data_IF_449274436770
#
_entry.id   IF_449274436770
#
_cell.length_a   1.000
_cell.length_b   1.000
_cell.length_c   1.000
_cell.angle_alpha   90.00
_cell.angle_beta   90.00
_cell.angle_gamma   90.00
#
_symmetry.space_group_name_H-M   'P 1'
#
loop_
_entity.id
_entity.type
_entity.pdbx_description
1 polymer ?
#
# COMPACT_ATOMS: atom_id res chain seq x y z
N UNK A 1 -0.13 -22.50 16.31
CA UNK A 1 -0.99 -21.95 15.77
C UNK A 1 -0.41 -20.56 15.45
N UNK A 2 -1.21 -19.69 14.99
CA UNK A 2 -0.73 -18.50 14.06
C UNK A 2 -0.17 -17.23 14.97
N UNK A 3 0.18 -17.26 16.22
CA UNK A 3 0.35 -16.02 17.25
C UNK A 3 1.41 -16.75 17.88
N UNK A 4 2.26 -18.25 18.09
CA UNK A 4 3.34 -18.83 17.80
C UNK A 4 4.36 -18.93 17.25
N UNK A 5 4.12 -18.04 15.83
CA UNK A 5 4.55 -17.85 14.36
C UNK A 5 4.98 -16.65 14.63
N UNK A 6 3.86 -15.29 15.02
CA UNK A 6 3.98 -14.19 14.58
C UNK A 6 5.08 -13.75 16.22
N UNK A 7 5.07 -14.47 17.00
CA UNK A 7 5.40 -14.13 18.24
C UNK A 7 7.00 -14.55 18.28
N UNK A 8 7.68 -15.55 17.57
CA UNK A 8 8.52 -16.26 16.30
C UNK A 8 9.26 -15.04 15.70
N UNK A 9 9.02 -14.58 14.59
CA UNK A 9 8.71 -13.74 13.67
C UNK A 9 9.24 -11.98 14.54
N UNK A 10 8.69 -11.50 15.58
CA UNK A 10 8.73 -10.53 16.76
C UNK A 10 10.35 -10.69 17.55
N UNK A 11 10.24 -12.11 18.20
CA UNK A 11 11.71 -11.96 18.31
C UNK A 11 12.74 -12.17 17.52
N UNK A 12 12.55 -12.48 16.38
CA UNK A 12 13.90 -12.44 15.11
C UNK A 12 13.79 -11.04 14.74
N UNK A 13 12.63 -10.50 14.73
CA UNK A 13 12.95 -8.90 13.99
C UNK A 13 13.40 -8.15 15.24
N UNK A 14 13.08 -8.03 16.54
CA UNK A 14 13.85 -7.37 17.51
C UNK A 14 15.28 -7.44 18.15
N UNK A 15 15.73 -8.90 17.34
CA UNK A 15 16.78 -9.17 17.58
C UNK A 15 17.79 -8.63 16.31
N UNK A 16 17.33 -8.53 15.62
CA UNK A 16 17.69 -8.45 14.35
C UNK A 16 17.95 -6.52 14.34
N UNK A 17 17.39 -6.01 14.81
CA UNK A 17 17.23 -4.32 15.07
C UNK A 17 18.14 -4.06 16.23
N UNK A 18 18.27 -4.83 17.27
CA UNK A 18 19.25 -4.42 18.09
C UNK A 18 20.44 -4.68 17.45
N UNK A 19 20.92 -5.36 16.66
CA UNK A 19 21.94 -5.60 15.83
C UNK A 19 22.33 -4.69 15.56
N UNK A 20 21.44 -4.06 14.71
CA UNK A 20 22.28 -2.92 13.21
C UNK A 20 21.95 -1.67 14.12
N UNK A 21 21.24 -1.40 14.98
CA UNK A 21 21.10 -0.17 16.10
C UNK A 21 21.86 -0.37 17.34
N UNK A 22 22.76 -1.18 17.52
CA UNK A 22 23.57 -1.53 18.59
C UNK A 22 22.80 -1.34 19.98
N UNK A 23 21.76 -1.28 20.20
CA UNK A 23 20.90 -1.06 20.99
C UNK A 23 20.91 -1.58 22.49
N UNK A 24 21.51 -1.57 23.39
CA UNK A 24 21.61 -2.49 24.71
C UNK A 24 20.84 -3.12 25.47
N UNK A 25 19.48 -2.30 25.69
CA UNK A 25 17.97 -2.61 26.57
C UNK A 25 17.18 -2.60 25.91
N UNK A 26 15.46 -3.34 25.95
CA UNK A 26 14.65 -3.37 25.27
C UNK A 26 13.73 -2.35 25.24
N UNK A 27 13.80 -1.58 26.33
CA UNK A 27 12.81 0.00 26.49
C UNK A 27 13.11 0.61 25.45
N UNK A 28 14.31 1.15 25.02
CA UNK A 28 15.08 1.91 24.12
C UNK A 28 14.94 0.91 22.52
N UNK A 29 14.96 -0.29 22.44
CA UNK A 29 14.89 -1.18 21.29
C UNK A 29 13.18 -0.49 20.76
N UNK A 30 12.21 -0.54 21.47
CA UNK A 30 10.78 -0.22 21.55
C UNK A 30 10.26 1.17 20.89
N UNK A 31 11.46 2.33 21.57
CA UNK A 31 11.45 3.50 20.75
C UNK A 31 12.51 3.93 19.94
N UNK A 32 13.50 3.32 19.45
CA UNK A 32 13.87 3.23 18.65
C UNK A 32 13.37 2.59 16.72
N UNK A 33 12.69 1.78 17.08
CA UNK A 33 12.13 0.44 16.31
C UNK A 33 10.96 1.88 15.71
N UNK A 34 10.07 2.70 16.87
CA UNK A 34 9.24 4.05 16.05
C UNK A 34 10.54 4.90 15.11
N UNK A 35 11.41 5.18 15.93
CA UNK A 35 12.21 6.46 15.18
C UNK A 35 13.36 5.96 13.60
N UNK A 36 12.94 4.84 13.70
CA UNK A 36 14.16 3.98 12.57
C UNK A 36 12.79 3.35 11.43
N UNK A 37 11.57 3.60 12.03
CA UNK A 37 10.63 3.16 10.71
C UNK A 37 10.33 1.63 10.48
N UNK A 38 11.26 0.72 11.72
CA UNK A 38 11.00 -0.54 11.86
C UNK A 38 9.75 -0.74 12.64
N UNK A 39 8.89 -1.12 11.73
CA UNK A 39 6.82 -1.67 12.48
C UNK A 39 6.95 -3.04 12.89
N UNK A 40 6.51 -2.96 13.82
CA UNK A 40 6.16 -3.93 14.63
C UNK A 40 5.54 -5.52 13.78
N UNK A 41 6.20 -6.51 13.60
CA UNK A 41 5.49 -7.82 12.89
C UNK A 41 3.80 -7.62 12.57
N UNK A 42 3.50 -7.74 13.80
CA UNK A 42 1.55 -7.63 13.62
C UNK A 42 1.17 -6.42 13.12
N UNK A 43 1.70 -5.03 13.25
CA UNK A 43 1.29 -3.97 12.17
C UNK A 43 1.83 -4.03 10.88
N UNK A 44 2.74 -4.82 10.26
CA UNK A 44 3.43 -5.34 9.09
C UNK A 44 2.37 -6.30 8.55
N UNK A 45 1.90 -7.36 8.81
CA UNK A 45 0.69 -7.88 8.62
C UNK A 45 -0.64 -7.02 8.73
N UNK A 46 -0.81 -6.48 9.67
CA UNK A 46 -2.03 -5.28 9.10
C UNK A 46 -2.29 -4.48 8.19
N UNK A 47 -0.56 -3.90 7.72
CA UNK A 47 0.11 -2.94 6.48
C UNK A 47 -0.60 -3.67 5.78
N UNK A 48 0.08 -5.05 5.42
CA UNK A 48 -0.11 -5.60 3.82
C UNK A 48 -1.00 -6.16 3.63
N UNK A 49 -2.03 -6.61 4.49
CA UNK A 49 -3.34 -6.79 4.72
C UNK A 49 -4.67 -5.96 4.19
N UNK A 50 -4.54 -4.88 4.86
CA UNK A 50 -5.15 -3.48 4.41
C UNK A 50 -4.89 -2.93 3.18
N UNK A 51 -3.72 -3.44 2.40
CA UNK A 51 -2.98 -2.64 1.30
C UNK A 51 -3.29 -3.81 0.22
N UNK A 52 -3.45 -4.98 0.57
CA UNK A 52 -4.32 -6.03 -0.42
C UNK A 52 -5.54 -6.10 -0.29
N UNK A 53 -6.41 -5.85 0.67
CA UNK A 53 -7.97 -5.56 0.55
C UNK A 53 -8.01 -4.08 -0.02
N UNK A 54 -7.59 -3.05 -0.06
CA UNK A 54 -7.56 -1.43 -0.69
C UNK A 54 -7.53 -1.86 -2.05
N UNK A 55 -6.80 -2.50 -2.58
CA UNK A 55 -6.46 -3.00 -3.72
C UNK A 55 -7.52 -3.19 -4.65
N UNK A 56 -7.78 -4.53 -3.55
CA UNK A 56 -9.16 -5.08 -4.15
C UNK A 56 -10.55 -4.77 -4.33
N UNK A 57 -10.35 -3.86 -3.27
CA UNK A 57 -11.93 -2.28 -3.48
C UNK A 57 -11.55 -1.78 -4.05
N UNK A 58 -10.39 -1.15 -5.00
CA UNK A 58 -10.30 -0.39 -5.60
C UNK A 58 -10.20 -0.81 -7.33
N UNK A 59 -10.45 -2.42 -7.46
CA UNK A 59 -10.62 -3.25 -8.99
C UNK A 59 -12.02 -2.59 -9.72
N UNK A 60 -11.98 -2.24 -10.69
CA UNK A 60 -13.04 -2.26 -11.96
C UNK A 60 -14.17 -3.02 -12.08
N UNK A 61 -15.01 -2.50 -12.25
CA UNK A 61 -16.27 -4.05 -12.64
C UNK A 61 -16.02 -5.41 -13.87
N UNK A 62 -14.51 -4.44 -14.19
CA UNK A 62 -14.38 -5.38 -15.46
C UNK A 62 -13.23 -6.55 -14.83
N UNK A 63 -13.28 -6.30 -13.72
CA UNK A 63 -12.06 -7.52 -12.95
C UNK A 63 -12.82 -8.82 -12.52
N UNK A 64 -12.50 -9.83 -13.01
CA UNK A 64 -13.09 -11.28 -12.47
C UNK A 64 -13.16 -11.35 -10.87
N UNK A 65 -11.64 -10.83 -9.85
CA UNK A 65 -12.38 -10.48 -8.60
C UNK A 65 -13.56 -9.33 -8.17
N UNK A 66 -13.98 -8.59 -8.99
CA UNK A 66 -14.67 -7.46 -8.09
C UNK A 66 -16.08 -7.98 -7.75
N UNK A 67 -16.49 -9.11 -8.52
CA UNK A 67 -17.86 -10.13 -8.15
C UNK A 67 -17.39 -10.52 -7.18
N UNK A 68 -16.80 -11.21 -7.01
CA UNK A 68 -16.16 -12.25 -5.81
C UNK A 68 -15.74 -11.60 -4.42
N UNK A 69 -14.94 -10.04 -4.56
CA UNK A 69 -14.86 -8.71 -3.17
C UNK A 69 -15.98 -8.51 -2.47
N UNK A 70 -17.21 -8.56 -3.85
CA UNK A 70 -18.41 -7.58 -3.50
C UNK A 70 -18.93 -8.32 -2.53
N UNK A 71 -19.06 -9.64 -3.02
CA UNK A 71 -19.80 -10.78 -2.59
C UNK A 71 -19.15 -11.01 -1.22
N UNK A 72 -18.00 -11.23 -0.58
CA UNK A 72 -17.37 -11.86 0.13
C UNK A 72 -17.14 -10.56 1.26
N UNK A 73 -17.69 -9.32 1.30
CA UNK A 73 -17.33 -8.54 1.63
C UNK A 73 -18.97 -7.59 2.43
N UNK A 74 -20.00 -8.15 1.79
CA UNK A 74 -21.07 -7.78 2.16
C UNK A 74 -21.65 -8.83 3.01
N UNK A 75 -21.09 -10.09 3.14
CA UNK A 75 -21.61 -11.39 4.19
C UNK A 75 -20.66 -11.65 4.55
N UNK A 76 -20.35 -11.77 6.07
CA UNK A 76 -19.49 -12.55 6.99
C UNK A 76 -20.27 -14.02 7.22
N UNK A 77 -20.17 -15.01 6.71
CA UNK A 77 -20.81 -16.19 6.78
C UNK A 77 -19.89 -17.17 8.04
N UNK A 78 -21.10 -17.66 8.77
CA UNK A 78 -21.13 -18.39 9.68
C UNK A 78 -20.17 -19.83 9.98
N UNK A 79 -20.02 -20.71 8.79
CA UNK A 79 -19.33 -21.93 8.41
C UNK A 79 -18.70 -21.70 6.64
N UNK A 80 -17.54 -22.29 6.69
CA UNK A 80 -16.49 -21.96 5.28
C UNK A 80 -16.30 -20.69 4.73
N UNK A 81 -15.41 -19.83 5.43
CA UNK A 81 -15.02 -18.42 5.25
C UNK A 81 -13.96 -18.61 4.28
N UNK A 82 -13.76 -18.12 3.78
CA UNK A 82 -13.04 -17.97 2.85
C UNK A 82 -12.21 -16.83 3.46
N UNK A 83 -10.62 -16.96 3.05
CA UNK A 83 -9.54 -16.05 3.23
C UNK A 83 -10.26 -14.31 2.67
N UNK A 84 -11.15 -14.55 1.67
CA UNK A 84 -11.42 -12.92 1.55
C UNK A 84 -11.99 -12.67 2.30
N UNK A 85 -12.79 -13.58 2.75
CA UNK A 85 -14.26 -12.65 3.97
C UNK A 85 -13.60 -12.74 5.38
N UNK A 86 -12.55 -13.31 5.77
CA UNK A 86 -11.66 -12.97 6.73
C UNK A 86 -10.67 -11.92 6.78
N UNK A 87 -10.27 -11.26 5.66
CA UNK A 87 -9.45 -10.08 4.97
C UNK A 87 -10.35 -8.95 4.97
N UNK A 88 -11.72 -8.94 4.53
CA UNK A 88 -12.75 -7.77 4.43
C UNK A 88 -13.12 -7.78 6.04
N UNK A 89 -13.65 -8.73 6.93
CA UNK A 89 -13.58 -8.93 8.26
C UNK A 89 -12.78 -8.36 9.00
N UNK A 90 -11.61 -8.63 8.99
CA UNK A 90 -10.20 -7.81 9.52
C UNK A 90 -9.84 -6.40 9.14
N UNK A 91 -10.15 -6.00 7.85
CA UNK A 91 -9.47 -4.70 7.30
C UNK A 91 -10.81 -3.59 7.47
N UNK A 92 -12.01 -4.33 7.62
CA UNK A 92 -13.10 -2.86 7.70
C UNK A 92 -13.63 -2.51 6.57
N UNK A 93 -12.47 -2.50 5.21
CA UNK A 93 -12.98 -2.09 3.97
C UNK A 93 -13.94 -2.63 3.24
N UNK A 94 -14.95 -2.15 2.58
CA UNK A 94 -16.49 -2.58 1.87
C UNK A 94 -15.89 -2.07 0.17
N UNK A 95 -15.57 -2.96 -1.25
CA UNK A 95 -15.85 -2.29 -1.97
C UNK A 95 -17.07 -1.85 -2.41
N UNK A 96 -17.99 -1.38 -2.38
CA UNK A 96 -19.02 -0.03 -2.14
C UNK A 96 -19.26 0.93 -1.62
N UNK A 97 -17.73 1.42 -0.90
CA UNK A 97 -17.69 2.79 0.10
C UNK A 97 -16.25 3.15 -0.61
N UNK A 98 -15.64 2.09 -1.66
CA UNK A 98 -14.41 2.40 -2.05
C UNK A 98 -14.61 3.01 -2.96
N UNK A 99 -13.78 4.00 -3.75
CA UNK A 99 -13.24 4.85 -5.33
C UNK A 99 -12.82 3.32 -5.78
N UNK A 100 -13.41 3.19 -7.27
CA UNK A 100 -12.79 2.68 -8.39
C UNK A 100 -11.52 3.12 -8.82
N UNK A 101 -10.74 2.93 -8.82
CA UNK A 101 -9.31 2.95 -10.11
C UNK A 101 -9.42 2.42 -10.94
N UNK A 102 -10.05 3.19 -12.09
CA UNK A 102 -9.78 2.65 -13.38
C UNK A 102 -8.06 2.67 -14.13
N UNK A 103 -7.77 1.25 -14.39
CA UNK A 103 -6.07 0.93 -14.43
C UNK A 103 -6.02 1.85 -16.56
N UNK A 104 -5.79 2.81 -16.26
CA UNK A 104 -5.39 3.54 -17.73
C UNK A 104 -4.29 2.62 -18.09
N UNK A 105 -4.39 1.75 -18.83
CA UNK A 105 -3.18 1.25 -19.87
C UNK A 105 -2.11 2.43 -20.39
N UNK A 106 -1.12 2.71 -20.32
CA UNK A 106 -0.37 3.28 -21.21
C UNK A 106 0.53 2.37 -21.98
N UNK A 107 0.46 2.89 -23.70
CA UNK A 107 0.96 2.40 -23.95
C UNK A 107 3.14 2.20 -23.79
N UNK A 108 3.22 1.10 -24.28
CA UNK A 108 4.82 0.85 -23.96
C UNK A 108 5.83 2.59 -24.75
N UNK A 109 5.51 2.66 -25.46
CA UNK A 109 5.90 4.26 -26.06
C UNK A 109 5.77 5.21 -25.64
N UNK A 110 4.26 5.29 -24.05
CA UNK A 110 3.76 6.66 -23.69
C UNK A 110 5.55 7.26 -23.21
N UNK A 111 5.38 8.60 -23.95
CA UNK A 111 6.07 10.01 -23.10
C UNK A 111 4.93 10.28 -22.32
N UNK A 112 5.18 11.19 -21.25
CA UNK A 112 5.07 11.74 -20.06
C UNK A 112 4.33 12.90 -20.53
N UNK A 113 3.36 14.05 -20.74
CA UNK A 113 3.59 15.48 -21.02
C UNK A 113 4.04 15.93 -19.96
N UNK A 114 4.16 16.10 -18.70
CA UNK A 114 4.52 17.19 -18.11
C UNK A 114 6.26 16.11 -17.17
N UNK A 115 6.62 17.16 -17.13
CA UNK A 115 8.14 16.90 -16.55
C UNK A 115 8.07 17.64 -14.69
N UNK A 116 7.69 16.30 -14.19
CA UNK A 116 8.19 16.63 -12.75
C UNK A 116 9.69 17.09 -11.93
N UNK A 117 9.58 18.47 -11.63
CA UNK A 117 10.76 19.08 -10.94
C UNK A 117 10.30 19.24 -9.34
N UNK A 118 11.19 18.74 -8.40
CA UNK A 118 10.84 19.40 -6.85
C UNK A 118 12.27 20.22 -6.91
N UNK A 119 11.20 21.34 -6.48
CA UNK A 119 12.19 22.56 -6.69
C UNK A 119 13.43 22.52 -5.05
N UNK A 120 14.41 22.81 -5.14
CA UNK A 120 15.35 22.21 -3.94
C UNK A 120 14.99 23.54 -2.41
N UNK A 121 14.08 24.61 -2.66
CA UNK A 121 13.29 25.51 -1.66
C UNK A 121 12.25 25.81 -2.36
N UNK A 122 11.55 26.17 -1.07
CA UNK A 122 10.05 26.74 -1.41
C UNK A 122 10.16 28.22 -1.98
N UNK A 123 11.15 29.19 -1.67
CA UNK A 123 11.42 29.98 -2.50
C UNK A 123 11.55 29.62 -3.74
N UNK A 124 11.86 29.46 -4.22
CA UNK A 124 12.46 29.13 -5.91
C UNK A 124 11.35 28.37 -6.66
N UNK A 125 10.39 28.02 -5.44
CA UNK A 125 8.54 27.40 -6.45
C UNK A 125 7.88 28.26 -6.97
N UNK A 126 8.21 29.73 -6.53
CA UNK A 126 7.57 30.91 -6.96
C UNK A 126 7.90 31.02 -8.04
N UNK A 127 9.37 31.25 -8.70
CA UNK A 127 9.82 31.92 -9.78
C UNK A 127 9.51 31.30 -11.04
N UNK A 128 9.90 30.26 -10.63
CA UNK A 128 9.39 29.13 -12.25
C UNK A 128 8.31 29.41 -12.98
N UNK A 129 8.34 29.43 -14.75
CA UNK A 129 7.47 29.42 -15.02
C UNK A 129 6.60 28.23 -15.18
N UNK A 130 5.45 28.04 -15.29
CA UNK A 130 4.54 26.62 -15.87
C UNK A 130 5.06 26.57 -17.34
N UNK A 131 5.88 26.20 -17.55
CA UNK A 131 6.17 25.16 -18.86
C UNK A 131 5.15 24.51 -18.96
N UNK A 132 4.17 24.21 -19.56
CA UNK A 132 3.78 23.17 -20.36
C UNK A 132 3.85 23.42 -21.38
N UNK A 133 5.17 22.79 -21.80
CA UNK A 133 5.29 22.33 -23.87
C UNK A 133 4.03 21.60 -24.02
N UNK A 134 3.67 22.05 -25.52
CA UNK A 134 2.80 21.17 -26.23
C UNK A 134 3.77 20.47 -26.87
N UNK A 135 3.73 19.25 -26.42
CA UNK A 135 4.17 17.83 -27.95
C UNK A 135 3.88 18.13 -28.43
N UNK A 136 4.62 18.19 -29.60
CA UNK A 136 4.32 18.69 -31.14
C UNK A 136 3.60 16.81 -31.74
N UNK A 137 3.10 16.92 -32.72
CA UNK A 137 2.11 15.82 -33.45
C UNK A 137 3.20 15.34 -33.96
N UNK A 138 2.95 14.01 -33.99
CA UNK A 138 3.94 12.87 -34.75
C UNK A 138 2.27 12.79 -36.09
N UNK A 139 2.48 13.05 -37.26
CA UNK A 139 1.93 12.87 -38.01
C UNK A 139 2.39 11.53 -38.87
N UNK A 140 1.92 10.37 -39.13
CA UNK A 140 2.27 8.91 -39.37
C UNK A 140 1.89 9.69 -40.65
N UNK A 141 3.06 9.18 -41.83
CA UNK A 141 2.82 8.72 -43.00
C UNK A 141 2.73 7.26 -42.95
#
# INVERSE_FOLDING_TARGET
GSVGTTTKLTSVQRKATKHITGALSLAVSNTIEVHVHILPIDLLFHKVLFSAAARICTLPPTHPLHTLSRRAASKYVKCHRSPLQHLFHQTGLHPATTETITPVRRKLNYVVPHSTHIAASKADTLQEPKRSTPVHQYKSM
#
